data_IF_310093643577
#
_entry.id   IF_310093643577
#
_cell.length_a   1.000
_cell.length_b   1.000
_cell.length_c   1.000
_cell.angle_alpha   90.00
_cell.angle_beta   90.00
_cell.angle_gamma   90.00
#
_symmetry.space_group_name_H-M   'P 1'
#
loop_
_entity.id
_entity.type
_entity.pdbx_description
1 polymer ?
#
# COMPACT_ATOMS: atom_id res chain seq x y z
N UNK A 1 -22.11 0.30 -2.15
CA UNK A 1 -21.96 1.87 -1.62
C UNK A 1 -20.73 1.43 -0.67
N UNK A 2 -19.55 2.13 -1.15
CA UNK A 2 -18.17 2.15 -1.07
C UNK A 2 -17.87 1.21 0.25
N UNK A 3 -17.01 0.00 0.11
CA UNK A 3 -16.28 -0.45 1.22
C UNK A 3 -14.76 0.07 0.95
N UNK A 4 -14.32 1.12 1.41
CA UNK A 4 -12.94 2.11 1.14
C UNK A 4 -12.21 1.54 2.54
N UNK A 5 -12.27 0.60 3.16
CA UNK A 5 -12.30 0.62 4.63
C UNK A 5 -10.23 -0.36 4.92
N UNK A 6 -8.96 0.69 4.75
CA UNK A 6 -7.88 0.37 4.71
C UNK A 6 -7.13 0.71 5.83
N UNK A 7 -6.86 -0.05 6.50
CA UNK A 7 -5.79 0.44 7.69
C UNK A 7 -4.47 1.07 7.47
N UNK A 8 -4.39 1.91 8.14
CA UNK A 8 -3.08 2.65 7.54
C UNK A 8 -2.04 1.65 8.92
N UNK A 9 -1.08 0.77 8.36
CA UNK A 9 0.02 0.17 8.60
C UNK A 9 1.39 0.93 8.71
N UNK A 10 2.09 1.79 8.16
CA UNK A 10 2.45 2.74 8.23
C UNK A 10 2.85 3.74 7.06
N UNK A 11 3.68 5.14 7.57
CA UNK A 11 4.01 5.99 6.59
C UNK A 11 5.68 6.50 6.78
N UNK A 12 6.63 6.35 5.49
CA UNK A 12 7.55 6.91 5.58
C UNK A 12 7.91 7.83 4.36
N UNK A 13 9.18 8.34 4.49
CA UNK A 13 9.51 9.53 3.68
C UNK A 13 11.04 9.22 3.36
N UNK A 14 11.20 8.61 1.70
CA UNK A 14 12.65 7.99 1.61
C UNK A 14 13.03 8.77 0.73
N UNK A 15 14.19 8.67 0.24
CA UNK A 15 14.80 9.28 -1.07
C UNK A 15 14.46 8.49 -2.03
N UNK A 16 14.24 9.00 -3.73
CA UNK A 16 14.11 8.79 -5.27
C UNK A 16 15.25 7.45 -5.32
N UNK A 17 16.31 7.55 -5.06
CA UNK A 17 17.65 6.16 -5.46
C UNK A 17 17.46 5.40 -4.47
N UNK A 18 16.53 5.40 -3.08
CA UNK A 18 16.81 4.58 -2.25
C UNK A 18 15.44 3.20 -2.68
N UNK A 19 16.68 2.12 -3.46
CA UNK A 19 15.63 1.00 -3.69
C UNK A 19 15.66 0.10 -2.79
N UNK A 20 16.77 -0.08 -1.48
CA UNK A 20 15.97 -0.46 -0.44
C UNK A 20 14.62 -0.94 0.27
N UNK A 21 13.85 -0.16 -0.28
CA UNK A 21 12.28 0.21 -0.22
C UNK A 21 11.66 -0.98 -0.69
N UNK A 22 12.23 -1.83 -1.73
CA UNK A 22 11.61 -2.74 -2.66
C UNK A 22 12.21 -4.42 -2.12
N UNK A 23 12.77 -4.48 -1.12
CA UNK A 23 13.31 -5.85 -1.16
C UNK A 23 12.61 -6.89 -0.10
N UNK A 24 11.98 -8.07 -1.34
CA UNK A 24 10.83 -9.15 -0.94
C UNK A 24 11.73 -9.98 0.17
N UNK A 25 12.52 -9.27 0.71
CA UNK A 25 12.69 -10.40 1.74
C UNK A 25 12.43 -9.68 3.26
N UNK A 26 11.51 -8.93 3.25
CA UNK A 26 10.56 -8.28 4.02
C UNK A 26 11.02 -7.20 5.21
N UNK A 27 12.48 -7.07 4.62
CA UNK A 27 13.36 -6.09 5.01
C UNK A 27 12.95 -4.63 4.56
N UNK A 28 11.93 -4.60 3.65
CA UNK A 28 11.90 -3.29 2.36
C UNK A 28 10.50 -2.37 2.42
N UNK A 29 10.21 -1.25 2.39
CA UNK A 29 8.96 -0.59 2.78
C UNK A 29 7.77 -1.50 2.15
N UNK A 30 8.13 -1.90 1.19
CA UNK A 30 7.14 -2.71 0.23
C UNK A 30 7.42 -3.78 0.39
N UNK A 31 6.39 -4.48 1.56
CA UNK A 31 6.42 -5.41 2.05
C UNK A 31 5.82 -6.81 1.26
N UNK A 32 6.21 -8.12 0.73
CA UNK A 32 5.90 -8.86 0.58
C UNK A 32 4.43 -8.93 0.89
N UNK A 33 3.41 -9.75 -0.05
CA UNK A 33 2.14 -10.27 0.21
C UNK A 33 1.69 -11.65 1.53
N UNK A 34 2.39 -11.59 2.02
CA UNK A 34 2.17 -13.43 2.62
C UNK A 34 1.10 -13.68 3.68
N UNK A 35 0.31 -12.64 3.86
CA UNK A 35 -0.40 -12.78 4.81
C UNK A 35 -1.95 -11.19 4.56
N UNK A 36 -2.11 -10.99 3.29
CA UNK A 36 -3.42 -10.76 3.01
C UNK A 36 -3.79 -9.34 1.91
N UNK A 37 -4.44 -8.58 1.47
CA UNK A 37 -4.55 -7.82 0.34
C UNK A 37 -3.96 -6.71 0.86
N UNK A 38 -3.04 -5.95 0.64
CA UNK A 38 -1.88 -4.92 1.24
C UNK A 38 -2.03 -3.71 -0.20
N UNK A 39 -2.36 -2.59 0.34
CA UNK A 39 -2.64 -1.11 -0.31
C UNK A 39 -1.20 -0.57 -0.31
N UNK A 40 -0.18 0.33 -1.27
CA UNK A 40 0.91 0.86 -1.23
C UNK A 40 0.65 2.15 -1.99
N UNK A 41 0.72 2.80 -1.78
CA UNK A 41 0.75 4.23 -2.60
C UNK A 41 1.64 5.31 -2.44
N UNK A 42 2.36 5.41 -3.47
CA UNK A 42 3.81 6.29 -3.41
C UNK A 42 3.36 7.55 -4.20
N UNK A 43 3.94 8.74 -3.33
CA UNK A 43 3.77 9.94 -4.49
C UNK A 43 4.90 10.87 -4.01
N UNK A 44 4.99 12.13 -4.40
CA UNK A 44 6.28 12.98 -4.19
C UNK A 44 5.86 13.70 -3.01
N UNK A 45 6.71 14.29 -2.08
CA UNK A 45 7.17 14.62 -1.14
C UNK A 45 8.40 15.82 -1.49
N UNK A 46 7.87 17.03 -0.61
CA UNK A 46 6.61 17.49 -0.11
C UNK A 46 5.75 18.24 -0.92
N UNK A 47 4.59 18.31 -0.52
CA UNK A 47 3.02 17.80 -1.48
C UNK A 47 2.91 18.70 -2.17
N UNK A 48 3.48 20.52 -1.76
CA UNK A 48 3.51 21.65 -2.47
C UNK A 48 4.84 22.02 -3.29
N UNK A 49 5.24 21.21 -4.07
CA UNK A 49 6.67 21.33 -4.60
C UNK A 49 6.87 21.57 -6.01
N UNK A 50 7.16 22.40 -6.54
CA UNK A 50 7.44 22.49 -7.96
C UNK A 50 9.02 22.32 -8.29
N UNK A 51 9.51 21.27 -9.04
CA UNK A 51 10.56 20.81 -9.13
C UNK A 51 11.05 19.13 -9.03
N UNK A 52 12.29 18.98 -9.24
CA UNK A 52 12.39 17.56 -8.47
C UNK A 52 11.94 16.88 -7.37
N UNK A 53 10.76 16.92 -6.87
CA UNK A 53 10.49 16.44 -5.47
C UNK A 53 11.41 15.25 -4.73
N UNK A 54 11.95 16.00 -4.19
CA UNK A 54 13.73 15.41 -3.37
C UNK A 54 13.72 14.29 -2.72
N UNK A 55 11.72 13.85 -2.05
CA UNK A 55 11.91 12.58 -1.97
C UNK A 55 10.18 11.85 -2.25
N UNK A 56 10.07 10.72 -1.75
CA UNK A 56 8.99 9.70 -1.93
C UNK A 56 8.02 9.71 -0.18
N UNK A 57 6.81 9.93 -0.45
CA UNK A 57 5.88 9.59 0.58
C UNK A 57 5.19 8.54 0.40
N UNK A 58 5.83 7.43 0.92
CA UNK A 58 5.36 5.53 1.08
C UNK A 58 4.04 5.60 1.61
N UNK A 59 2.95 4.91 1.62
CA UNK A 59 2.26 4.83 2.33
C UNK A 59 2.02 3.14 2.71
N UNK A 60 1.81 2.26 3.26
CA UNK A 60 1.20 1.21 3.40
C UNK A 60 0.03 1.15 4.24
N UNK A 61 -1.12 -0.20 3.68
CA UNK A 61 -2.33 -0.02 4.31
C UNK A 61 -2.77 -1.40 4.16
N UNK A 62 -3.47 -2.07 5.02
CA UNK A 62 -4.14 -3.53 4.81
C UNK A 62 -5.92 -3.52 4.55
N UNK A 63 -6.19 -4.08 3.92
CA UNK A 63 -7.59 -4.13 3.72
C UNK A 63 -8.19 -4.45 4.92
N UNK A 64 -9.63 -3.89 5.69
CA UNK A 64 -9.99 -3.86 6.85
C UNK A 64 -10.94 -5.16 5.80
N UNK A 65 -10.87 -6.29 5.56
CA UNK A 65 -11.93 -7.56 5.27
C UNK A 65 -12.45 -7.06 3.79
N UNK A 66 -12.91 -7.79 2.77
CA UNK A 66 -13.68 -8.14 2.02
C UNK A 66 -14.40 -8.73 1.95
N UNK A 67 -15.19 -8.63 2.70
CA UNK A 67 -16.72 -9.54 3.18
C UNK A 67 -18.12 -8.40 3.43
N UNK A 68 -18.94 -9.31 3.19
CA UNK A 68 -19.66 -9.99 1.86
C UNK A 68 -20.47 -10.16 0.82
N UNK A 69 -19.97 -10.42 0.07
CA UNK A 69 -20.85 -10.25 -1.42
C UNK A 69 -21.64 -11.93 -1.78
N UNK A 70 -23.31 -12.15 -0.88
CA UNK A 70 -23.54 -13.05 -1.10
C UNK A 70 -23.81 -13.76 -2.44
N UNK A 71 -23.48 -13.06 -3.65
CA UNK A 71 -23.67 -13.68 -5.09
C UNK A 71 -22.20 -14.88 -5.23
N UNK A 72 -21.35 -14.60 -4.70
CA UNK A 72 -20.18 -15.51 -4.86
C UNK A 72 -20.04 -17.03 -4.53
N UNK A 73 -20.95 -16.91 -3.72
CA UNK A 73 -21.09 -18.15 -2.78
C UNK A 73 -22.23 -19.63 -3.51
N UNK A 74 -22.83 -19.14 -4.60
CA UNK A 74 -23.43 -19.69 -5.51
C UNK A 74 -23.08 -20.24 -6.88
N UNK A 75 -21.94 -20.41 -7.17
CA UNK A 75 -21.54 -21.01 -8.40
C UNK A 75 -20.35 -22.03 -8.56
N UNK A 76 -20.16 -22.92 -7.13
CA UNK A 76 -19.60 -24.22 -7.52
C UNK A 76 -20.64 -25.96 -6.68
N UNK A 77 -20.79 -26.46 -8.05
CA UNK A 77 -21.54 -27.59 -7.62
C UNK A 77 -23.04 -28.09 -7.46
#
# INVERSE_FOLDING_TARGET
MLQYLACLLRIEIVKPSDVSVLRADGGGVIAPDSNGSRLTMITCYPFYYVGSAAKRFVVQAKLISASTDPAAANSGA
#
